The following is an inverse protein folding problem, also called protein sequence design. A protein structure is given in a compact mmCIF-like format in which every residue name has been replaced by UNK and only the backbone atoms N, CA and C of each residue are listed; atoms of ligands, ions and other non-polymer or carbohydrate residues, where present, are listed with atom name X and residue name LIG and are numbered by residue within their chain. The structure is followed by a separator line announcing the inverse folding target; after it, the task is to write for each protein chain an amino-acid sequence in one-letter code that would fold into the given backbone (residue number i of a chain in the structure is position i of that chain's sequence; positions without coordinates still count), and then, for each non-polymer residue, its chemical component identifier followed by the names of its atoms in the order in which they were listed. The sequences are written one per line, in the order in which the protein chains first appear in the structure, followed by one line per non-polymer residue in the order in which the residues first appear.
data_IF_695355532985
#
_entry.id   IF_695355532985
#
_cell.length_a   1.000
_cell.length_b   1.000
_cell.length_c   1.000
_cell.angle_alpha   90.00
_cell.angle_beta   90.00
_cell.angle_gamma   90.00
#
_symmetry.space_group_name_H-M   'P 1'
#
loop_
_entity.id
_entity.type
_entity.pdbx_description
1 polymer ?
#
# COMPACT_ATOMS: atom_id res chain seq x y z
N UNK A 1 9.52 10.20 -27.18
CA UNK A 1 11.32 10.28 -26.47
C UNK A 1 10.99 9.97 -25.08
N UNK A 2 10.44 8.94 -24.47
CA UNK A 2 10.21 8.73 -23.52
C UNK A 2 11.14 9.27 -22.62
N UNK A 3 11.20 10.29 -21.66
CA UNK A 3 12.57 10.29 -20.49
C UNK A 3 12.30 9.06 -19.72
N UNK A 4 13.27 7.80 -19.30
CA UNK A 4 13.18 6.90 -18.28
C UNK A 4 13.04 7.14 -17.07
N UNK A 5 12.90 8.73 -16.44
CA UNK A 5 12.66 9.03 -15.15
C UNK A 5 11.58 9.77 -14.84
N UNK A 6 10.72 9.69 -15.71
CA UNK A 6 9.33 10.55 -14.95
C UNK A 6 8.28 9.47 -14.21
N UNK A 7 8.09 10.42 -13.10
CA UNK A 7 6.62 9.99 -12.48
C UNK A 7 5.67 9.50 -13.18
N UNK A 8 5.19 7.61 -13.34
CA UNK A 8 3.92 7.32 -13.68
C UNK A 8 2.43 7.64 -12.65
N UNK A 9 1.71 7.99 -13.50
CA UNK A 9 0.24 8.07 -13.13
C UNK A 9 -0.53 7.08 -13.43
N UNK A 10 -1.11 6.47 -12.88
CA UNK A 10 -2.04 5.08 -13.08
C UNK A 10 -3.54 5.53 -12.80
N UNK A 11 -4.29 6.24 -13.07
CA UNK A 11 -5.97 6.29 -12.94
C UNK A 11 -6.89 4.91 -12.89
N UNK A 12 -7.38 4.10 -11.78
CA UNK A 12 -8.08 3.57 -11.22
C UNK A 12 -10.01 3.90 -10.87
N UNK A 13 -10.47 3.97 -11.85
CA UNK A 13 -11.77 4.14 -11.35
C UNK A 13 -12.20 2.95 -11.29
N UNK A 14 -13.20 3.14 -10.02
CA UNK A 14 -13.94 2.26 -9.28
C UNK A 14 -15.12 1.80 -9.58
N UNK A 15 -15.82 0.57 -9.58
CA UNK A 15 -17.26 1.11 -10.19
C UNK A 15 -17.59 1.54 -8.89
N UNK A 16 -19.35 2.67 -9.34
CA UNK A 16 -20.16 2.41 -7.72
C UNK A 16 -20.83 1.62 -6.94
N UNK A 17 -20.40 2.25 -5.77
CA UNK A 17 -21.03 0.58 -4.82
C UNK A 17 -22.45 0.84 -4.54
N UNK A 18 -23.05 -0.27 -4.05
CA UNK A 18 -24.32 -0.22 -3.59
C UNK A 18 -25.06 1.03 -3.09
N UNK A 19 -24.56 1.26 -1.91
CA UNK A 19 -25.06 2.78 -1.40
C UNK A 19 -25.26 3.81 -2.32
N UNK A 20 -24.10 4.46 -3.26
CA UNK A 20 -23.78 5.53 -4.19
C UNK A 20 -25.35 4.98 -5.48
N UNK A 21 -25.77 3.77 -5.77
CA UNK A 21 -26.69 3.46 -6.49
C UNK A 21 -28.06 3.73 -6.30
N UNK A 22 -28.23 3.37 -4.35
CA UNK A 22 -29.10 3.53 -3.48
C UNK A 22 -29.64 5.15 -3.84
N UNK A 23 -28.50 5.55 -3.70
CA UNK A 23 -28.73 7.61 -3.79
C UNK A 23 -28.93 7.81 -4.88
N UNK A 24 -29.04 7.25 -5.79
CA UNK A 24 -29.36 8.02 -7.31
C UNK A 24 -27.91 8.06 -7.89
N UNK A 25 -27.12 8.11 -7.22
CA UNK A 25 -26.19 8.09 -8.29
C UNK A 25 -25.35 7.65 -9.50
N UNK A 26 -25.03 8.06 -10.26
CA UNK A 26 -24.43 7.73 -11.95
C UNK A 26 -23.14 8.01 -12.02
N UNK A 27 -22.63 7.48 -12.83
CA UNK A 27 -20.98 7.45 -13.57
C UNK A 27 -20.90 8.92 -14.12
N UNK A 28 -19.69 9.85 -13.17
CA UNK A 28 -19.51 11.00 -13.51
C UNK A 28 -17.83 11.17 -14.46
N UNK A 29 -17.77 10.04 -14.66
CA UNK A 29 -16.48 10.15 -14.98
C UNK A 29 -16.60 8.77 -16.94
N UNK A 30 -15.86 9.65 -17.89
CA UNK A 30 -15.94 9.00 -19.04
C UNK A 30 -14.56 8.57 -19.60
N UNK A 31 -13.99 7.47 -19.38
CA UNK A 31 -13.09 6.70 -20.18
C UNK A 31 -13.54 6.87 -21.62
N UNK A 32 -12.20 7.37 -22.35
CA UNK A 32 -12.04 7.72 -23.93
C UNK A 32 -11.36 6.47 -24.08
N UNK A 33 -12.10 5.30 -25.28
CA UNK A 33 -12.02 4.48 -25.65
C UNK A 33 -10.31 4.27 -26.37
N UNK A 34 -9.58 3.54 -26.02
CA UNK A 34 -8.08 3.25 -26.94
C UNK A 34 -6.88 4.78 -26.22
N UNK A 35 -7.18 5.83 -25.48
CA UNK A 35 -6.57 6.61 -25.41
C UNK A 35 -6.53 6.52 -23.37
N UNK A 36 -5.44 6.96 -22.59
CA UNK A 36 -5.52 6.79 -21.54
C UNK A 36 -5.84 8.14 -21.16
N UNK A 37 -7.14 8.64 -21.43
CA UNK A 37 -8.18 9.79 -21.12
C UNK A 37 -8.39 9.54 -20.02
N UNK A 38 -8.85 10.33 -19.48
CA UNK A 38 -10.49 10.76 -18.84
C UNK A 38 -11.46 12.04 -19.00
N UNK A 39 -12.46 12.00 -18.97
CA UNK A 39 -13.43 13.13 -19.11
C UNK A 39 -14.22 13.10 -18.07
N UNK A 40 -14.12 14.19 -17.78
CA UNK A 40 -15.62 14.69 -16.79
C UNK A 40 -16.30 16.35 -16.79
N UNK A 41 -17.22 16.16 -17.24
CA UNK A 41 -18.15 17.37 -17.40
C UNK A 41 -17.22 17.52 -18.98
N UNK A 42 -16.77 18.43 -19.16
CA UNK A 42 -15.93 18.98 -20.53
C UNK A 42 -14.62 19.83 -20.00
N UNK A 43 -13.84 18.82 -19.44
CA UNK A 43 -12.53 18.62 -19.22
C UNK A 43 -11.73 17.21 -19.06
N UNK A 44 -11.10 17.36 -20.16
CA UNK A 44 -10.36 16.28 -20.06
C UNK A 44 -8.57 16.06 -19.43
N UNK A 45 -8.82 14.77 -19.32
CA UNK A 45 -7.06 14.83 -18.48
C UNK A 45 -6.73 13.37 -18.88
N UNK A 46 -5.23 13.85 -19.34
CA UNK A 46 -4.38 12.35 -19.82
C UNK A 46 -3.54 12.05 -19.23
N UNK A 47 -3.28 10.41 -19.18
CA UNK A 47 -2.37 9.82 -17.99
C UNK A 47 -1.44 8.82 -18.80
N UNK A 48 -0.49 8.06 -17.82
CA UNK A 48 -0.07 7.31 -18.18
C UNK A 48 -0.99 6.22 -18.72
N UNK A 49 -1.90 5.64 -17.69
CA UNK A 49 -2.78 4.30 -17.66
C UNK A 49 -3.96 4.69 -17.25
N UNK A 50 -5.28 4.59 -17.75
CA UNK A 50 -6.67 4.48 -17.42
C UNK A 50 -6.62 2.75 -16.98
N UNK A 51 -7.44 2.52 -15.69
CA UNK A 51 -8.20 1.52 -15.87
C UNK A 51 -9.57 1.37 -14.77
N UNK A 52 -10.50 0.67 -15.15
CA UNK A 52 -12.10 0.38 -14.33
C UNK A 52 -12.77 1.06 -15.57
N UNK A 53 -14.04 1.67 -15.05
CA UNK A 53 -15.10 1.60 -16.31
C UNK A 53 -14.70 0.84 -17.84
N UNK A 54 -14.61 1.38 -18.49
CA UNK A 54 -14.41 1.26 -20.20
C UNK A 54 -13.03 1.51 -20.57
N UNK A 55 -12.00 1.54 -19.42
CA UNK A 55 -10.76 0.99 -19.54
C UNK A 55 -10.25 0.08 -19.44
N UNK A 56 -9.04 -0.63 -19.57
CA UNK A 56 -8.49 -1.41 -18.52
C UNK A 56 -8.30 -2.19 -17.65
N UNK A 57 -8.79 -2.96 -17.42
CA UNK A 57 -9.36 -3.91 -16.58
C UNK A 57 -8.10 -4.03 -14.90
N UNK A 58 -8.56 -3.22 -13.70
CA UNK A 58 -7.82 -2.86 -12.72
C UNK A 58 -7.02 -3.98 -12.41
N UNK A 59 -7.13 -5.26 -12.69
CA UNK A 59 -6.39 -6.48 -12.53
C UNK A 59 -4.38 -6.43 -12.89
N UNK A 60 -4.93 -5.27 -14.65
CA UNK A 60 -3.78 -5.41 -14.59
C UNK A 60 -2.77 -4.28 -14.26
N UNK A 61 -3.51 -3.24 -13.52
CA UNK A 61 -2.33 -2.04 -13.01
C UNK A 61 -0.88 -2.72 -12.40
N UNK A 62 -0.82 -4.11 -11.96
CA UNK A 62 0.18 -4.85 -11.67
C UNK A 62 0.90 -4.93 -12.44
N UNK A 63 0.74 -5.69 -13.81
CA UNK A 63 1.97 -6.08 -15.07
C UNK A 63 1.89 -4.78 -15.62
N UNK A 64 1.43 -3.98 -15.75
CA UNK A 64 1.81 -2.36 -16.42
C UNK A 64 2.43 -1.63 -15.31
N UNK A 65 1.96 -1.10 -14.55
CA UNK A 65 2.64 -0.20 -13.63
C UNK A 65 3.79 -0.92 -12.84
N UNK A 66 3.59 -2.14 -12.07
CA UNK A 66 4.37 -2.22 -10.97
C UNK A 66 5.69 -3.56 -11.16
N UNK A 67 5.27 -4.72 -11.88
CA UNK A 67 6.11 -5.67 -11.98
C UNK A 67 7.52 -5.19 -13.17
N UNK A 68 7.64 -3.91 -13.72
CA UNK A 68 8.90 -3.26 -14.40
C UNK A 68 9.64 -2.35 -12.95
N UNK A 69 9.19 -1.96 -11.87
CA UNK A 69 9.63 -1.75 -10.98
C UNK A 69 10.19 -2.69 -9.64
N UNK A 70 9.37 -4.00 -9.86
CA UNK A 70 10.73 -5.21 -9.43
C UNK A 70 11.86 -5.01 -10.05
N UNK A 71 11.62 -5.34 -11.04
CA UNK A 71 12.92 -5.71 -12.16
C UNK A 71 13.89 -4.48 -11.89
N UNK A 72 13.71 -3.27 -11.60
CA UNK A 72 13.99 -2.44 -11.36
C UNK A 72 14.69 -2.53 -9.55
N UNK A 73 14.20 -2.93 -8.84
CA UNK A 73 14.51 -3.53 -7.51
C UNK A 73 15.58 -4.59 -7.76
N UNK A 74 15.45 -5.52 -8.38
CA UNK A 74 16.91 -6.52 -8.72
C UNK A 74 17.57 -6.03 -9.13
N UNK A 75 17.63 -4.97 -10.02
CA UNK A 75 19.23 -4.37 -10.47
C UNK A 75 19.47 -3.40 -9.36
N UNK A 76 19.05 -3.96 -8.24
CA UNK A 76 19.69 -2.42 -7.50
C UNK A 76 18.66 -1.11 -7.00
N UNK A 77 17.74 -0.54 -7.41
CA UNK A 77 17.21 0.43 -7.81
C UNK A 77 15.88 0.67 -6.68
N UNK A 78 15.64 1.88 -5.91
CA UNK A 78 14.66 1.78 -5.22
C UNK A 78 13.18 1.92 -5.82
N UNK A 79 12.18 1.59 -5.70
CA UNK A 79 10.83 1.41 -6.54
C UNK A 79 9.58 1.96 -5.26
N UNK A 80 8.98 2.64 -5.32
CA UNK A 80 7.96 3.49 -5.04
C UNK A 80 6.53 3.35 -5.65
N UNK A 81 5.37 2.91 -4.84
CA UNK A 81 4.14 2.95 -5.21
C UNK A 81 3.67 3.65 -4.26
N UNK A 82 2.84 4.22 -5.07
CA UNK A 82 2.06 5.42 -3.84
C UNK A 82 0.40 5.29 -4.50
N UNK A 83 -0.94 4.68 -3.52
CA UNK A 83 -2.07 5.45 -4.05
C UNK A 83 -2.52 6.50 -3.42
N UNK A 84 -3.18 7.18 -3.88
CA UNK A 84 -3.98 8.63 -3.56
C UNK A 84 -4.77 8.50 -4.37
N UNK A 85 -6.10 8.97 -3.42
CA UNK A 85 -7.41 9.62 -3.82
C UNK A 85 -8.19 9.94 -1.97
N UNK A 86 -9.60 10.09 -2.46
CA UNK A 86 -10.94 10.27 -1.27
C UNK A 86 -10.89 9.17 -0.49
N UNK A 87 -11.21 9.66 0.89
CA UNK A 87 -11.69 8.09 1.22
C UNK A 87 -12.71 7.40 1.05
N UNK A 88 -12.50 6.33 0.40
CA UNK A 88 -13.65 5.27 -0.39
C UNK A 88 -13.39 5.01 -1.78
N UNK A 89 -12.07 5.73 -2.01
CA UNK A 89 -12.14 5.36 -3.70
C UNK A 89 -11.02 4.20 -3.99
N UNK A 90 -10.85 3.54 -2.99
CA UNK A 90 -10.51 2.14 -3.66
C UNK A 90 -9.08 1.78 -2.88
N UNK A 91 -8.16 2.76 -2.88
CA UNK A 91 -6.98 2.60 -2.24
C UNK A 91 -6.51 1.63 -1.78
N UNK A 92 -7.54 1.23 -0.27
CA UNK A 92 -6.80 -0.01 0.44
C UNK A 92 -7.32 -1.14 -0.55
N UNK A 93 -7.84 -1.30 -1.13
CA UNK A 93 -8.39 -2.64 -1.93
C UNK A 93 -7.23 -2.46 -3.01
N UNK A 94 -7.04 -1.86 -3.88
CA UNK A 94 -5.58 -1.67 -4.86
C UNK A 94 -4.94 -2.03 -4.44
N UNK A 95 -4.13 -1.84 -3.27
CA UNK A 95 -3.19 -1.46 -2.58
C UNK A 95 -2.97 -3.34 -2.23
N UNK A 96 -4.43 -3.39 -1.86
CA UNK A 96 -4.09 -5.04 -0.83
C UNK A 96 -4.01 -4.76 0.20
N UNK A 97 -4.29 -3.92 1.01
CA UNK A 97 -3.42 -3.37 2.67
C UNK A 97 -4.67 -4.42 3.55
N UNK A 98 -5.74 -4.35 3.18
CA UNK A 98 -6.85 -5.63 3.96
C UNK A 98 -6.44 -6.91 4.03
N UNK A 99 -5.53 -7.56 4.10
CA UNK A 99 -4.83 -8.80 3.88
C UNK A 99 -5.51 -9.30 5.28
N UNK A 100 -5.97 -10.04 5.05
CA UNK A 100 -6.56 -11.55 6.17
C UNK A 100 -6.44 -13.08 6.17
N UNK A 101 -5.31 -13.49 5.19
CA UNK A 101 -4.79 -14.57 5.28
C UNK A 101 -5.06 -15.16 3.32
N UNK A 102 -4.99 -16.57 3.40
CA UNK A 102 -5.09 -17.12 1.97
C UNK A 102 -6.79 -16.72 1.65
N UNK A 103 -6.56 -16.03 0.34
CA UNK A 103 -8.19 -15.96 -0.03
C UNK A 103 -7.83 -14.55 -1.05
N UNK A 104 -7.39 -13.76 0.20
CA UNK A 104 -6.86 -11.99 -0.45
C UNK A 104 -6.33 -12.08 -0.95
N UNK A 105 -5.89 -12.45 -2.14
CA UNK A 105 -4.86 -13.01 -3.21
C UNK A 105 -5.00 -11.55 -4.48
N UNK A 106 -5.89 -10.49 -4.01
CA UNK A 106 -6.31 -9.24 -4.76
C UNK A 106 -5.40 -8.20 -3.77
N UNK A 107 -5.04 -7.22 -5.35
CA UNK A 107 -3.67 -5.85 -4.78
C UNK A 107 -2.83 -6.27 -5.25
N UNK A 108 -1.72 -4.98 -4.71
CA UNK A 108 -0.48 -4.50 -5.65
C UNK A 108 0.24 -5.34 -4.54
N UNK A 109 0.17 -5.22 -3.18
CA UNK A 109 1.02 -5.76 -2.45
C UNK A 109 1.45 -7.43 -2.01
N UNK A 110 0.06 -8.07 -2.56
CA UNK A 110 0.46 -9.60 -2.44
C UNK A 110 0.81 -10.08 -3.66
N UNK A 111 0.89 -9.33 -4.44
CA UNK A 111 1.50 -9.44 -6.06
C UNK A 111 3.02 -9.11 -5.89
N UNK A 112 3.46 -8.03 -5.40
CA UNK A 112 4.43 -7.90 -5.25
C UNK A 112 5.78 -8.91 -4.22
N UNK A 113 4.84 -9.24 -2.99
CA UNK A 113 5.42 -10.51 -2.51
C UNK A 113 5.59 -11.98 -3.33
N UNK A 114 4.48 -12.36 -4.09
CA UNK A 114 4.93 -13.51 -4.69
C UNK A 114 6.12 -13.14 -6.05
N UNK A 115 6.17 -11.93 -6.61
CA UNK A 115 7.18 -11.55 -7.80
C UNK A 115 8.26 -11.68 -6.70
N UNK A 116 8.66 -10.89 -5.80
CA UNK A 116 9.75 -11.21 -4.89
C UNK A 116 10.64 -12.40 -4.25
N UNK A 117 9.26 -12.80 -4.08
CA UNK A 117 9.98 -14.32 -3.49
C UNK A 117 10.05 -15.47 -4.72
N UNK A 118 9.33 -15.18 -6.04
CA UNK A 118 9.80 -16.11 -6.94
C UNK A 118 11.10 -15.69 -7.16
N UNK A 119 11.79 -14.47 -7.45
CA UNK A 119 12.78 -13.69 -7.97
C UNK A 119 14.06 -14.37 -7.22
N UNK A 120 13.99 -14.48 -5.47
CA UNK A 120 14.76 -14.81 -4.51
C UNK A 120 15.15 -16.29 -4.88
N UNK A 121 13.81 -17.09 -4.79
CA UNK A 121 14.22 -18.74 -5.26
C UNK A 121 14.91 -18.93 -6.71
N UNK A 122 14.78 -18.00 -7.49
CA UNK A 122 15.15 -18.21 -9.29
C UNK A 122 16.66 -17.98 -9.01
N UNK A 123 17.29 -17.11 -8.35
CA UNK A 123 18.35 -16.83 -7.77
C UNK A 123 19.00 -17.40 -6.96
N UNK A 124 18.50 -18.09 -6.29
CA UNK A 124 19.24 -18.65 -4.56
C UNK A 124 20.70 -19.17 -4.81
N UNK A 125 21.31 -19.80 -5.73
CA UNK A 125 22.55 -20.79 -5.91
C UNK A 125 23.36 -19.20 -6.52
N UNK A 126 23.43 -18.14 -6.99
CA UNK A 126 24.30 -16.99 -7.36
C UNK A 126 23.93 -16.24 -6.55
N UNK A 127 22.93 -15.82 -5.34
CA UNK A 127 22.86 -14.01 -4.90
C UNK A 127 21.92 -15.13 -3.51
N UNK A 128 22.84 -14.55 -2.35
CA UNK A 128 22.43 -14.20 -0.65
C UNK A 128 21.43 -12.95 -0.91
N UNK A 129 20.25 -13.06 -0.25
CA UNK A 129 19.08 -12.31 0.02
C UNK A 129 18.89 -11.99 1.40
N UNK A 130 19.50 -11.00 2.48
CA UNK A 130 18.72 -10.32 3.41
C UNK A 130 17.22 -9.35 3.51
N UNK A 131 16.26 -10.04 3.11
CA UNK A 131 14.66 -9.05 3.43
C UNK A 131 14.37 -8.84 4.44
N UNK A 132 14.25 -7.24 4.82
CA UNK A 132 13.63 -6.55 5.91
C UNK A 132 12.37 -6.33 6.08
N UNK A 133 11.12 -5.83 6.33
CA UNK A 133 9.70 -5.22 6.15
C UNK A 133 10.08 -4.23 7.95
N UNK A 134 9.23 -3.39 7.35
CA UNK A 134 9.04 -2.70 8.62
C UNK A 134 7.24 -1.89 7.98
N UNK A 135 6.65 -1.52 8.74
CA UNK A 135 5.03 -1.19 8.52
C UNK A 135 5.01 -0.44 9.03
N UNK A 136 4.71 1.05 9.26
CA UNK A 136 4.17 2.28 9.80
C UNK A 136 2.86 2.81 9.58
N UNK A 137 2.23 3.74 10.73
CA UNK A 137 1.02 4.65 10.02
C UNK A 137 1.87 5.93 10.37
N UNK A 138 0.98 7.16 9.28
CA UNK A 138 1.37 8.52 9.77
C UNK A 138 -0.34 9.16 10.05
N UNK A 139 -0.43 9.21 11.47
CA UNK A 139 -1.77 9.98 12.07
C UNK A 139 -1.41 10.86 12.48
N UNK A 140 -1.64 12.09 12.45
CA UNK A 140 -1.66 13.52 12.87
C UNK A 140 -0.24 14.03 13.73
N UNK A 141 0.07 13.74 12.38
CA UNK A 141 1.82 14.18 12.73
C UNK A 141 2.70 13.32 13.27
N UNK A 142 1.96 12.18 14.11
CA UNK A 142 3.07 11.24 14.50
C UNK A 142 3.69 9.72 13.69
N UNK A 143 4.45 9.08 14.04
CA UNK A 143 4.47 7.87 13.37
C UNK A 143 4.42 7.03 14.37
N UNK A 144 3.58 5.83 14.01
CA UNK A 144 3.32 4.46 14.48
C UNK A 144 3.76 3.57 13.57
N UNK A 145 4.47 2.42 14.85
CA UNK A 145 4.70 1.78 14.18
C UNK A 145 3.42 0.38 14.20
N UNK A 146 3.29 -0.08 13.45
CA UNK A 146 2.00 -1.01 13.20
C UNK A 146 2.88 -2.59 13.93
N UNK A 147 4.41 -2.77 13.24
CA UNK A 147 4.91 -4.29 13.50
C UNK A 147 5.39 -4.23 15.22
N UNK A 148 5.41 -3.60 16.05
CA UNK A 148 5.41 -3.03 17.49
C UNK A 148 4.58 -4.22 18.12
N UNK A 149 5.24 -5.18 18.57
CA UNK A 149 4.26 -6.43 19.75
C UNK A 149 4.01 -5.87 20.73
N UNK A 150 4.73 -4.83 21.45
CA UNK A 150 4.09 -4.30 22.57
C UNK A 150 2.67 -2.88 22.68
N UNK A 151 2.39 -2.68 21.72
CA UNK A 151 0.76 -1.52 21.39
C UNK A 151 -0.42 -2.57 21.59
N UNK A 152 -0.03 -3.68 20.89
CA UNK A 152 -1.55 -4.44 21.11
C UNK A 152 -1.45 -4.85 22.50
N UNK A 153 -0.55 -4.95 23.56
CA UNK A 153 -0.74 -5.21 25.12
C UNK A 153 -1.88 -4.11 25.79
N UNK A 154 -1.77 -2.55 25.17
CA UNK A 154 -2.07 -1.82 25.76
C UNK A 154 -4.04 -1.41 25.65
N UNK A 155 -4.36 -1.76 24.24
CA UNK A 155 -5.79 -2.01 24.00
C UNK A 155 -6.70 -2.88 24.81
N UNK A 156 -6.39 -3.66 25.54
CA UNK A 156 -7.34 -4.37 26.50
C UNK A 156 -7.03 -4.05 28.23
N UNK A 157 -6.82 -2.88 28.49
CA UNK A 157 -7.15 -2.20 29.62
C UNK A 157 -8.01 -1.06 29.41
N UNK A 158 -9.05 -1.27 29.55
CA UNK A 158 -10.71 -0.35 29.47
C UNK A 158 -10.30 1.24 30.37
N UNK A 159 -10.04 2.28 29.86
CA UNK A 159 -10.24 3.40 30.83
C UNK A 159 -8.84 4.55 30.48
N UNK A 160 -8.22 4.28 29.71
CA UNK A 160 -6.68 5.50 29.53
C UNK A 160 -6.16 5.63 28.28
N UNK A 161 -6.12 6.79 27.81
CA UNK A 161 -5.32 7.57 26.66
C UNK A 161 -5.17 6.78 25.13
N UNK A 162 -5.13 8.28 24.44
CA UNK A 162 -4.66 8.08 23.04
C UNK A 162 -3.45 6.82 23.26
N UNK A 163 -3.80 5.92 21.87
CA UNK A 163 -2.76 4.98 21.39
C UNK A 163 -1.17 5.67 21.49
N UNK A 164 -0.31 5.50 22.42
CA UNK A 164 1.34 5.67 22.02
C UNK A 164 2.09 5.43 20.95
N UNK A 165 2.89 6.64 19.91
CA UNK A 165 3.14 5.89 18.89
C UNK A 165 3.78 4.74 19.44
N UNK A 166 4.62 4.77 20.63
CA UNK A 166 5.46 3.20 20.82
C UNK A 166 5.22 2.84 21.74
N UNK A 167 5.56 1.15 22.28
CA UNK A 167 5.19 0.81 23.85
C UNK A 167 5.51 1.26 24.87
N UNK A 168 5.53 1.13 26.20
CA UNK A 168 5.98 1.67 27.09
C UNK A 168 7.75 0.88 27.09
N UNK A 169 8.11 2.41 27.44
CA UNK A 169 9.40 2.13 28.13
C UNK A 169 10.55 2.13 26.20
N UNK A 170 9.81 2.65 25.14
CA UNK A 170 10.81 2.84 23.81
C UNK A 170 10.51 4.24 23.47
N UNK A 171 12.04 4.54 23.02
CA UNK A 171 11.58 6.01 22.49
C UNK A 171 10.81 6.42 21.27
N UNK A 172 10.48 7.42 20.83
CA UNK A 172 9.32 7.38 19.90
C UNK A 172 10.52 7.46 18.82
N UNK A 173 9.20 7.56 17.35
CA UNK A 173 9.94 7.03 16.09
C UNK A 173 10.55 8.62 15.42
N UNK A 174 11.51 8.49 14.93
CA UNK A 174 12.73 9.67 14.91
C UNK A 174 12.94 9.60 13.08
N UNK A 175 12.80 10.36 12.55
CA UNK A 175 13.04 10.81 11.17
C UNK A 175 14.59 11.09 11.56
N UNK A 176 15.09 10.70 10.90
CA UNK A 176 16.75 11.08 11.04
C UNK A 176 17.08 10.79 10.07
N UNK A 177 18.73 11.88 8.97
CA UNK A 177 19.44 11.86 8.13
C UNK A 177 20.63 11.08 8.66
N UNK A 178 20.65 10.61 7.54
CA UNK A 178 22.16 9.62 7.55
C UNK A 178 23.12 10.28 6.89
N UNK A 179 24.22 9.81 7.92
CA UNK A 179 25.55 10.85 7.04
C UNK A 179 25.48 10.56 5.82
N UNK A 180 24.99 10.03 4.45
CA UNK A 180 24.94 10.12 3.03
C UNK A 180 23.50 10.93 2.56
N UNK A 181 22.97 11.56 3.69
CA UNK A 181 21.62 12.21 3.20
C UNK A 181 20.44 11.47 3.24
N UNK A 182 20.26 10.29 3.27
CA UNK A 182 19.08 9.43 3.17
C UNK A 182 18.04 9.67 4.47
N UNK A 183 16.87 9.45 4.15
CA UNK A 183 16.15 9.53 5.44
C UNK A 183 16.04 8.35 5.68
N UNK A 184 16.47 7.91 7.24
CA UNK A 184 16.06 7.11 7.72
C UNK A 184 15.18 7.07 9.15
N UNK A 185 14.10 6.08 9.27
CA UNK A 185 13.31 5.87 10.80
C UNK A 185 13.95 4.95 12.03
N UNK A 186 14.74 5.84 12.50
CA UNK A 186 15.27 5.45 14.03
C UNK A 186 14.00 5.15 15.37
N UNK A 187 14.17 3.74 15.70
CA UNK A 187 13.14 3.11 16.52
C UNK A 187 12.14 2.43 15.50
N UNK A 188 12.08 2.43 14.62
CA UNK A 188 11.01 1.60 13.92
C UNK A 188 11.05 0.05 13.87
N UNK A 189 10.44 -1.14 14.04
CA UNK A 189 10.85 -2.28 13.98
C UNK A 189 10.93 -3.00 12.71
N UNK A 190 12.17 -3.47 12.08
CA UNK A 190 12.59 -4.40 10.98
C UNK A 190 12.14 -5.51 11.27
N UNK A 191 11.49 -6.19 10.37
CA UNK A 191 11.06 -7.71 10.58
C UNK A 191 12.20 -8.26 9.62
N UNK A 192 13.01 -8.83 10.21
CA UNK A 192 13.29 -10.28 8.74
C UNK A 192 12.58 -11.06 8.41
N UNK A 193 12.37 -11.46 7.36
CA UNK A 193 11.63 -12.38 6.50
C UNK A 193 12.48 -12.94 5.50
N UNK A 194 11.85 -14.18 6.28
CA UNK A 194 12.85 -15.89 4.99
C UNK A 194 11.68 -16.38 3.99
N UNK A 195 10.23 -16.35 4.33
CA UNK A 195 9.50 -16.22 3.75
C UNK A 195 8.42 -15.79 2.93
N UNK A 196 7.79 -15.75 2.14
CA UNK A 196 6.45 -15.01 1.85
C UNK A 196 5.40 -15.21 2.92
N UNK A 197 5.48 -16.25 3.81
CA UNK A 197 4.28 -16.89 4.41
C UNK A 197 4.51 -15.70 6.16
N UNK A 198 5.69 -15.76 6.67
CA UNK A 198 6.52 -14.82 7.24
C UNK A 198 5.87 -13.40 7.03
N UNK A 199 6.30 -12.51 5.45
CA UNK A 199 5.96 -11.53 4.94
C UNK A 199 4.27 -11.05 5.23
N UNK A 200 3.38 -12.55 4.90
CA UNK A 200 2.18 -12.09 5.15
C UNK A 200 1.74 -11.70 6.21
N UNK A 201 2.49 -12.54 7.44
CA UNK A 201 1.76 -12.71 9.04
C UNK A 201 2.05 -11.29 8.89
N UNK A 202 3.39 -10.54 8.93
CA UNK A 202 3.09 -9.22 9.33
C UNK A 202 2.60 -8.40 8.56
N UNK A 203 2.06 -8.13 7.06
CA UNK A 203 0.79 -7.34 6.86
C UNK A 203 0.08 -7.56 7.41
N UNK A 204 -0.53 -8.77 7.75
CA UNK A 204 -1.92 -9.28 8.03
C UNK A 204 -1.85 -8.77 9.85
N UNK A 205 -0.49 -8.92 10.26
CA UNK A 205 -0.65 -8.63 11.56
C UNK A 205 -0.43 -6.70 11.61
N UNK A 206 0.40 -6.12 10.64
CA UNK A 206 0.41 -4.49 10.72
C UNK A 206 -1.54 -4.03 10.16
N UNK A 207 -2.35 -4.82 9.34
CA UNK A 207 -2.71 -4.15 9.02
C UNK A 207 -4.37 -4.49 10.08
N UNK A 208 -4.02 -5.26 11.04
CA UNK A 208 -5.06 -5.76 12.55
C UNK A 208 -5.20 -4.51 13.34
N UNK A 209 -3.84 -3.99 13.30
CA UNK A 209 -3.49 -3.13 14.40
C UNK A 209 -3.41 -1.96 13.93
N UNK A 210 -3.78 -1.35 12.72
CA UNK A 210 -4.21 -0.41 12.21
C UNK A 210 -5.79 -0.09 12.41
N UNK A 211 -6.55 -1.24 11.97
CA UNK A 211 -7.66 -1.36 12.01
C UNK A 211 -8.01 -1.08 13.48
N UNK A 212 -7.51 -1.71 15.07
CA UNK A 212 -7.84 -1.58 16.11
C UNK A 212 -7.94 -0.01 16.29
N UNK A 213 -6.78 0.29 16.04
CA UNK A 213 -6.41 2.40 15.84
C UNK A 213 -7.75 3.17 15.76
N UNK A 214 -8.10 2.54 14.17
CA UNK A 214 -9.57 3.35 13.29
C UNK A 214 -10.66 3.23 14.20
N UNK A 215 -11.19 2.30 15.19
CA UNK A 215 -12.29 1.89 15.43
C UNK A 215 -13.52 2.82 16.18
N UNK A 216 -12.84 4.30 15.69
CA UNK A 216 -14.09 5.24 16.17
C UNK A 216 -14.40 6.07 14.87
N UNK A 217 -13.61 5.67 13.82
CA UNK A 217 -14.18 6.55 12.43
C UNK A 217 -14.26 6.26 11.14
N UNK A 218 -14.35 4.61 11.39
CA UNK A 218 -14.19 4.17 9.90
C UNK A 218 -15.15 3.02 9.34
N UNK A 219 -16.34 2.51 9.98
CA UNK A 219 -17.10 1.49 9.69
C UNK A 219 -18.37 1.23 8.79
N UNK A 220 -17.93 2.92 7.60
CA UNK A 220 -18.11 2.59 6.63
C UNK A 220 -17.42 2.44 5.32
N UNK A 221 -16.15 2.06 5.59
CA UNK A 221 -15.34 1.92 4.21
C UNK A 221 -14.91 0.58 3.95
N UNK A 222 -16.21 -0.94 4.42
CA UNK A 222 -15.68 -2.12 3.71
C UNK A 222 -16.46 -2.56 2.58
#
# INVERSE_FOLDING_TARGET
MESPDSVRVAVNIRPLISAELLHGCTDCITVLPGEPQVQIESHAFTYDYVYGGAGSPSFAIYDDCVAPLIDALFHGYNATVLAYGQTGSGKTYTMGTNYTGEGSNGGIIPKVMDSIFRRVETMKHSTEFLMRVSFIEIFKEEVFDLLDSHQASLSKVEGASLPKPTGPGRPPIQIREAGNGGITLSGVTEAEVRTKEEMASNLARGSLSRATGSTNMNSQSR
#
